data_IF_554174914371
#
_entry.id   IF_554174914371
#
_cell.length_a   1.000
_cell.length_b   1.000
_cell.length_c   1.000
_cell.angle_alpha   90.00
_cell.angle_beta   90.00
_cell.angle_gamma   90.00
#
_symmetry.space_group_name_H-M   'P 1'
#
loop_
_entity.id
_entity.type
_entity.pdbx_description
1 polymer ?
#
# COMPACT_ATOMS: atom_id res chain seq x y z
N UNK A 1 -11.61 19.69 -4.37
CA UNK A 1 -12.66 19.65 -3.85
C UNK A 1 -11.87 18.03 -3.35
N UNK A 2 -12.61 17.99 -2.36
CA UNK A 2 -12.02 16.99 -1.13
C UNK A 2 -13.03 15.57 -1.59
N UNK A 3 -12.52 14.83 -1.40
CA UNK A 3 -12.98 13.08 -1.76
C UNK A 3 -12.73 12.36 -0.42
N UNK A 4 -13.68 11.12 -0.29
CA UNK A 4 -14.08 10.46 0.88
C UNK A 4 -14.74 9.36 0.71
N UNK A 5 -13.90 7.96 0.59
CA UNK A 5 -14.08 7.03 -0.02
C UNK A 5 -14.18 5.86 0.83
N UNK A 6 -14.92 4.73 0.79
CA UNK A 6 -15.18 3.75 1.60
C UNK A 6 -15.33 2.69 0.52
N UNK A 7 -13.68 1.99 0.36
CA UNK A 7 -13.70 0.95 -0.92
C UNK A 7 -12.48 0.43 -0.66
N UNK A 8 -12.02 -0.81 -1.49
CA UNK A 8 -10.41 -1.48 -1.64
C UNK A 8 -9.75 -0.66 -1.88
N UNK A 9 -8.63 -0.74 -1.19
CA UNK A 9 -7.56 0.30 -1.49
C UNK A 9 -6.46 -0.02 -2.54
N UNK A 10 -7.10 -0.89 -3.21
CA UNK A 10 -6.29 -1.19 -4.48
C UNK A 10 -6.86 -0.63 -5.53
N UNK A 11 -8.22 -0.66 -5.53
CA UNK A 11 -9.08 0.23 -6.39
C UNK A 11 -9.19 1.39 -6.27
N UNK A 12 -9.33 2.29 -4.95
CA UNK A 12 -8.84 3.34 -5.15
C UNK A 12 -7.19 3.87 -5.61
N UNK A 13 -6.18 3.47 -5.13
CA UNK A 13 -4.77 3.78 -6.08
C UNK A 13 -4.73 3.66 -7.40
N UNK A 14 -5.78 2.95 -7.81
CA UNK A 14 -5.50 2.56 -9.47
C UNK A 14 -6.49 3.77 -10.13
N UNK A 15 -7.67 4.00 -9.50
CA UNK A 15 -8.71 4.91 -10.29
C UNK A 15 -8.06 6.65 -10.06
N UNK A 16 -6.90 6.70 -9.26
CA UNK A 16 -6.15 8.04 -8.41
C UNK A 16 -4.62 7.84 -9.29
N UNK A 17 -4.35 6.93 -9.89
CA UNK A 17 -3.26 6.74 -10.21
C UNK A 17 -2.94 7.43 -11.62
N UNK A 18 -2.18 8.94 -11.42
CA UNK A 18 -2.18 9.86 -13.17
C UNK A 18 -0.21 9.93 -12.43
N UNK A 19 0.76 10.48 -13.55
CA UNK A 19 2.15 11.13 -13.24
C UNK A 19 1.93 11.90 -12.42
N UNK A 20 1.21 12.88 -11.92
CA UNK A 20 1.30 13.80 -10.90
C UNK A 20 0.72 13.10 -9.82
N UNK A 21 0.13 12.24 -9.73
CA UNK A 21 -0.31 11.81 -8.33
C UNK A 21 0.83 11.27 -7.12
N UNK A 22 0.74 11.90 -6.11
CA UNK A 22 1.42 11.49 -5.02
C UNK A 22 0.41 10.27 -3.72
N UNK A 23 0.94 9.29 -3.45
CA UNK A 23 0.45 8.41 -2.92
C UNK A 23 1.28 8.13 -1.46
N UNK A 24 0.38 8.23 -0.45
CA UNK A 24 1.06 8.32 0.92
C UNK A 24 -0.16 6.76 1.81
N UNK A 25 0.79 5.70 1.73
CA UNK A 25 -0.28 4.80 2.31
C UNK A 25 0.53 3.70 3.83
N UNK A 26 -0.32 3.65 4.21
CA UNK A 26 -0.39 3.29 5.70
C UNK A 26 -1.05 2.16 5.71
N UNK A 27 -0.77 0.48 5.17
CA UNK A 27 -1.61 -0.54 5.32
C UNK A 27 -0.94 -0.86 6.85
N UNK A 28 -2.07 -1.99 6.96
CA UNK A 28 -1.90 -2.60 9.01
C UNK A 28 -0.46 -3.36 8.43
N UNK A 29 0.29 -3.78 9.70
CA UNK A 29 1.86 -3.83 9.07
C UNK A 29 1.58 -5.69 9.97
N UNK A 30 1.68 -6.04 8.21
CA UNK A 30 2.07 -7.73 8.24
C UNK A 30 3.31 -8.13 9.21
N UNK A 31 3.14 -9.29 10.02
CA UNK A 31 3.40 -9.87 11.19
C UNK A 31 3.66 -9.33 12.23
N UNK A 32 3.06 -8.22 12.77
CA UNK A 32 3.13 -7.14 14.18
C UNK A 32 1.22 -7.66 14.60
N UNK A 33 1.38 -7.14 16.12
CA UNK A 33 -0.39 -6.50 16.56
C UNK A 33 -0.28 -5.66 15.91
N UNK A 34 -1.64 -5.81 14.82
CA UNK A 34 -2.46 -5.17 14.07
C UNK A 34 -3.31 -4.28 14.73
N UNK A 35 -3.47 -4.31 16.11
CA UNK A 35 -4.08 -3.82 17.11
C UNK A 35 -6.05 -4.44 16.71
N UNK A 36 -7.11 -3.43 16.42
CA UNK A 36 -8.54 -3.51 15.69
C UNK A 36 -8.24 -3.88 13.77
N UNK A 37 -7.15 -4.07 14.03
CA UNK A 37 -7.38 -4.20 12.66
C UNK A 37 -7.42 -6.00 12.24
N UNK A 38 -7.95 -6.42 11.26
CA UNK A 38 -7.96 -7.99 11.28
C UNK A 38 -8.41 -8.18 9.93
N UNK A 39 -7.92 -9.40 9.65
CA UNK A 39 -7.65 -10.24 8.16
C UNK A 39 -7.03 -9.26 6.87
N UNK A 40 -6.44 -8.87 7.22
CA UNK A 40 -5.01 -7.84 6.28
C UNK A 40 -3.72 -9.11 6.49
N UNK A 41 -3.49 -9.94 5.53
CA UNK A 41 -2.64 -10.86 5.24
C UNK A 41 -1.26 -10.63 4.33
N UNK A 42 -0.52 -11.54 4.54
CA UNK A 42 0.72 -11.51 4.05
C UNK A 42 1.09 -11.24 2.22
N UNK A 43 -0.41 -11.63 1.99
CA UNK A 43 -0.91 -12.04 0.17
C UNK A 43 -1.22 -10.38 0.27
N UNK A 44 -1.96 -9.59 0.84
CA UNK A 44 -2.98 -8.48 0.36
C UNK A 44 -0.90 -7.57 0.67
N UNK A 45 -0.54 -7.63 1.29
CA UNK A 45 0.94 -6.71 1.59
C UNK A 45 1.35 -6.98 -0.21
N UNK A 46 1.46 -8.04 -0.33
CA UNK A 46 2.31 -8.97 -1.78
C UNK A 46 1.48 -8.42 -2.73
N UNK A 47 -0.06 -7.78 -2.85
CA UNK A 47 -0.52 -7.73 -3.81
C UNK A 47 -0.22 -5.99 -4.02
N UNK A 48 -0.25 -5.32 -2.89
CA UNK A 48 -0.29 -3.82 -2.87
C UNK A 48 1.09 -3.49 -2.95
N UNK A 49 2.33 -4.17 -3.00
CA UNK A 49 3.64 -3.94 -3.54
C UNK A 49 3.66 -4.12 -5.23
N UNK A 50 3.47 -5.20 -5.62
CA UNK A 50 2.91 -5.85 -7.24
C UNK A 50 2.04 -4.75 -7.60
N UNK A 51 1.19 -3.93 -7.39
CA UNK A 51 0.38 -3.08 -7.69
C UNK A 51 1.69 -1.64 -7.43
N UNK A 52 2.02 -1.33 -6.72
CA UNK A 52 2.67 -0.06 -6.35
C UNK A 52 4.06 -0.19 -7.75
N UNK A 53 4.74 -0.91 -7.95
CA UNK A 53 5.41 -1.38 -8.87
C UNK A 53 5.30 -1.21 -10.08
N UNK A 54 3.47 -0.82 -10.16
CA UNK A 54 3.46 -0.30 -11.77
C UNK A 54 2.43 1.17 -11.94
N UNK A 55 2.24 1.71 -11.09
CA UNK A 55 1.76 2.87 -10.73
C UNK A 55 2.50 3.82 -11.87
N UNK A 56 2.13 4.97 -12.02
CA UNK A 56 2.12 6.07 -12.99
C UNK A 56 3.03 7.14 -11.88
N UNK A 57 2.12 7.17 -10.84
CA UNK A 57 2.94 7.98 -9.94
C UNK A 57 3.55 8.54 -8.98
N UNK A 58 3.66 8.82 -8.15
CA UNK A 58 4.94 8.39 -6.53
C UNK A 58 4.37 7.76 -5.91
N UNK A 59 4.89 7.00 -4.66
CA UNK A 59 4.61 7.03 -3.31
C UNK A 59 5.41 6.93 -2.02
N UNK A 60 4.51 6.89 -1.20
CA UNK A 60 5.36 6.89 0.31
C UNK A 60 5.05 5.69 1.12
N UNK A 61 5.47 4.64 1.39
CA UNK A 61 4.55 3.17 2.13
C UNK A 61 5.40 3.48 3.33
N UNK A 62 4.68 3.21 4.53
CA UNK A 62 4.69 2.81 5.81
C UNK A 62 4.88 1.77 6.09
N UNK A 63 6.13 1.07 6.50
CA UNK A 63 6.38 -0.81 6.71
C UNK A 63 6.96 -0.87 7.59
N UNK A 64 7.38 -2.03 8.72
CA UNK A 64 8.34 -2.45 8.69
C UNK A 64 9.13 -3.46 7.58
N UNK A 65 10.26 -3.97 7.79
CA UNK A 65 10.92 -4.89 7.35
C UNK A 65 10.36 -6.02 7.07
N UNK A 66 9.99 -6.31 5.78
CA UNK A 66 9.22 -7.38 5.86
C UNK A 66 9.75 -8.41 4.51
N UNK A 67 10.40 -9.71 4.70
CA UNK A 67 10.25 -10.73 3.78
C UNK A 67 9.76 -11.20 2.28
N UNK A 68 8.98 -9.79 1.89
CA UNK A 68 8.13 -10.14 0.46
C UNK A 68 8.96 -9.75 -0.53
N UNK A 69 9.09 -11.15 -1.28
CA UNK A 69 9.51 -10.99 -2.63
C UNK A 69 9.97 -9.96 -3.57
N UNK A 70 8.84 -8.75 -3.62
CA UNK A 70 8.78 -7.48 -4.00
C UNK A 70 9.27 -6.58 -2.92
N UNK A 71 9.38 -6.87 -2.06
CA UNK A 71 10.66 -5.88 -0.87
C UNK A 71 11.86 -5.31 -1.39
N UNK A 72 12.40 -4.92 -2.39
CA UNK A 72 13.60 -4.24 -2.63
C UNK A 72 13.28 -2.75 -1.95
N UNK A 73 12.38 -2.19 -1.99
CA UNK A 73 12.40 -1.02 -1.48
C UNK A 73 12.04 -0.48 0.03
N UNK A 74 13.05 -0.45 1.20
CA UNK A 74 12.72 -0.09 2.08
C UNK A 74 14.14 0.42 2.45
N UNK A 75 13.68 1.64 2.36
CA UNK A 75 14.72 3.07 2.17
C UNK A 75 14.81 3.18 3.43
N UNK A 76 16.14 2.97 4.61
CA UNK A 76 16.15 3.51 6.03
C UNK A 76 16.10 4.74 6.30
#
# INVERSE_FOLDING_TARGET
MLQIENCDALKVIASRDTADTFHYIDPPYVGTHQGHYDGYTQQDFDNLLGMLQNIQGKFLLSSYRNKSPYGVYQKK
#
